data_IF_344294714305
#
_entry.id   IF_344294714305
#
_cell.length_a   1.000
_cell.length_b   1.000
_cell.length_c   1.000
_cell.angle_alpha   90.00
_cell.angle_beta   90.00
_cell.angle_gamma   90.00
#
_symmetry.space_group_name_H-M   'P 1'
#
loop_
_entity.id
_entity.type
_entity.pdbx_description
1 polymer ?
#
# COMPACT_ATOMS: atom_id res chain seq x y z
N UNK A 1 -11.44 -14.41 11.05
CA UNK A 1 -11.74 -15.83 10.45
C UNK A 1 -13.12 -16.09 10.27
N UNK A 2 -13.74 -16.00 11.48
CA UNK A 2 -15.72 -16.26 11.15
C UNK A 2 -16.18 -15.21 9.88
N UNK A 3 -15.89 -13.71 9.73
CA UNK A 3 -16.36 -13.14 8.77
C UNK A 3 -15.68 -13.43 7.38
N UNK A 4 -14.29 -13.69 7.71
CA UNK A 4 -13.89 -13.99 6.30
C UNK A 4 -14.22 -15.24 5.60
N UNK A 5 -14.51 -16.10 6.21
CA UNK A 5 -15.26 -17.63 5.42
C UNK A 5 -16.30 -17.27 4.89
N UNK A 6 -17.67 -16.44 5.48
CA UNK A 6 -18.49 -16.16 5.07
C UNK A 6 -18.73 -15.23 4.05
N UNK A 7 -17.41 -13.93 3.79
CA UNK A 7 -17.35 -13.35 2.53
C UNK A 7 -16.87 -14.32 1.65
N UNK A 8 -16.07 -15.31 2.00
CA UNK A 8 -15.59 -16.18 0.85
C UNK A 8 -16.73 -16.68 0.04
N UNK A 9 -17.82 -17.37 0.94
CA UNK A 9 -18.53 -18.35 0.26
C UNK A 9 -19.63 -17.53 0.03
N UNK A 10 -20.22 -16.69 0.84
CA UNK A 10 -21.70 -16.11 0.24
C UNK A 10 -21.45 -14.66 -0.30
N UNK A 11 -20.13 -14.34 -0.73
CA UNK A 11 -19.85 -12.75 -1.68
C UNK A 11 -19.29 -13.32 -2.58
N UNK A 12 -17.87 -13.70 -2.85
CA UNK A 12 -16.88 -13.83 -3.43
C UNK A 12 -16.71 -14.46 -4.66
N UNK A 13 -17.44 -16.16 -3.66
CA UNK A 13 -17.49 -17.57 -4.85
C UNK A 13 -18.75 -16.72 -5.38
N UNK A 14 -20.26 -16.54 -5.47
CA UNK A 14 -21.10 -15.88 -6.24
C UNK A 14 -21.09 -14.83 -7.13
N UNK A 15 -20.00 -14.30 -6.57
CA UNK A 15 -19.73 -12.63 -7.22
C UNK A 15 -20.66 -11.47 -6.97
N UNK A 16 -21.41 -11.61 -5.67
CA UNK A 16 -22.47 -10.66 -5.65
C UNK A 16 -21.84 -9.34 -5.21
N UNK A 17 -22.61 -8.61 -6.27
CA UNK A 17 -22.01 -7.07 -6.20
C UNK A 17 -22.59 -6.31 -4.81
N UNK A 18 -21.39 -6.76 -3.84
CA UNK A 18 -21.39 -6.61 -2.72
C UNK A 18 -20.18 -5.98 -1.96
N UNK A 19 -20.84 -4.14 -1.64
CA UNK A 19 -19.21 -3.32 -0.79
C UNK A 19 -18.85 -3.65 0.59
N UNK A 20 -17.90 -4.17 0.71
CA UNK A 20 -17.24 -4.23 2.18
C UNK A 20 -16.32 -3.08 2.48
N UNK A 21 -17.05 -2.52 3.10
CA UNK A 21 -15.92 -1.12 3.45
C UNK A 21 -15.91 -0.98 5.22
N UNK A 22 -14.59 -1.54 5.57
CA UNK A 22 -14.28 -1.82 7.18
C UNK A 22 -13.25 -0.36 7.88
N UNK A 23 -13.47 0.38 8.83
CA UNK A 23 -12.57 1.49 9.23
C UNK A 23 -12.00 0.44 10.38
N UNK A 24 -11.50 1.04 10.96
CA UNK A 24 -10.39 0.93 12.31
C UNK A 24 -9.11 -0.18 12.09
N UNK A 25 -8.43 -0.22 10.61
CA UNK A 25 -7.30 -1.31 10.33
C UNK A 25 -6.20 -0.61 11.24
N UNK A 26 -5.12 -1.51 11.28
CA UNK A 26 -4.17 -1.49 11.09
C UNK A 26 -3.37 -1.07 12.72
N UNK A 27 -1.91 -0.32 13.04
CA UNK A 27 -1.65 -0.28 13.92
C UNK A 27 -2.11 1.14 14.57
N UNK A 28 -2.63 2.46 13.57
CA UNK A 28 -3.21 3.32 14.08
C UNK A 28 -4.53 3.35 14.81
N UNK A 29 -4.57 2.11 14.86
CA UNK A 29 -6.20 1.78 16.01
C UNK A 29 -5.78 2.57 17.74
N UNK A 30 -4.83 2.09 17.70
CA UNK A 30 -3.99 2.57 18.74
C UNK A 30 -4.51 1.80 20.44
N UNK A 31 -5.15 2.82 21.02
CA UNK A 31 -5.23 2.27 22.49
C UNK A 31 -6.19 1.03 22.51
N UNK A 32 -7.23 0.66 21.58
CA UNK A 32 -7.76 -0.62 21.61
C UNK A 32 -6.79 -2.00 21.49
N UNK A 33 -5.53 -1.53 21.53
CA UNK A 33 -4.55 -2.64 20.83
C UNK A 33 -4.61 -3.88 20.21
N UNK A 34 -3.76 -4.79 20.29
CA UNK A 34 -3.65 -5.57 19.21
C UNK A 34 -5.40 -6.64 18.61
N UNK A 35 -6.18 -6.55 19.98
CA UNK A 35 -7.34 -7.16 19.50
C UNK A 35 -8.11 -6.68 18.33
N UNK A 36 -8.12 -5.22 18.31
CA UNK A 36 -8.84 -4.76 17.63
C UNK A 36 -8.11 -4.12 15.88
N UNK A 37 -6.63 -4.51 16.11
CA UNK A 37 -5.91 -3.78 15.22
C UNK A 37 -5.73 -5.04 14.25
N UNK A 38 -6.31 -4.48 13.01
CA UNK A 38 -6.32 -5.51 11.57
C UNK A 38 -4.96 -5.17 10.56
N UNK A 39 -4.50 -6.05 11.07
CA UNK A 39 -3.16 -6.26 10.22
C UNK A 39 -2.53 -7.17 9.16
N UNK A 40 -4.10 -8.02 8.49
CA UNK A 40 -3.79 -9.47 7.57
C UNK A 40 -5.14 -9.10 6.79
N UNK A 41 -5.61 -8.23 7.07
CA UNK A 41 -6.97 -8.42 6.37
C UNK A 41 -7.15 -8.13 4.27
N UNK A 42 -5.87 -7.46 4.26
CA UNK A 42 -5.73 -6.65 2.92
C UNK A 42 -4.82 -8.17 2.03
N UNK A 43 -3.99 -9.51 2.78
CA UNK A 43 -4.07 -10.38 2.96
C UNK A 43 -5.13 -11.32 2.69
N UNK A 44 -6.01 -11.50 3.62
CA UNK A 44 -7.06 -12.31 3.08
C UNK A 44 -8.17 -12.07 2.31
N UNK A 45 -8.28 -10.54 2.21
CA UNK A 45 -9.23 -10.32 0.87
C UNK A 45 -8.35 -9.91 -0.53
N UNK A 46 -6.78 -10.14 -0.53
CA UNK A 46 -6.43 -10.35 -1.84
C UNK A 46 -6.30 -11.60 -2.05
N UNK A 47 -6.35 -12.95 -1.29
CA UNK A 47 -6.62 -14.08 -1.63
C UNK A 47 -7.61 -14.80 -1.88
N UNK A 48 -8.76 -13.80 -1.83
CA UNK A 48 -10.40 -14.36 -2.61
C UNK A 48 -10.14 -13.90 -3.91
N UNK A 49 -10.72 -14.79 -5.13
CA UNK A 49 -11.04 -14.86 -6.52
C UNK A 49 -12.06 -13.91 -6.53
N UNK A 50 -12.28 -12.97 -7.75
CA UNK A 50 -13.24 -11.81 -8.19
C UNK A 50 -13.70 -10.38 -6.69
N UNK A 51 -12.56 -10.83 -5.56
CA UNK A 51 -12.74 -9.50 -4.56
C UNK A 51 -11.44 -8.32 -5.27
N UNK A 52 -12.06 -7.02 -5.44
CA UNK A 52 -11.23 -5.77 -5.53
C UNK A 52 -10.92 -5.48 -4.09
N UNK A 53 -9.68 -5.10 -4.60
CA UNK A 53 -9.00 -4.60 -2.37
C UNK A 53 -8.30 -3.44 -3.18
N UNK A 54 -9.36 -2.13 -2.11
CA UNK A 54 -9.07 -0.80 -2.29
C UNK A 54 -8.93 -0.48 -0.99
N UNK A 55 -7.32 0.59 -0.61
CA UNK A 55 -7.17 1.08 0.48
C UNK A 55 -6.87 2.44 -0.04
N UNK A 56 -7.70 3.33 0.16
CA UNK A 56 -7.37 5.13 -0.39
C UNK A 56 -6.44 6.02 0.60
N UNK A 57 -6.19 7.12 -0.24
CA UNK A 57 -4.68 7.29 0.94
C UNK A 57 -5.30 8.72 1.91
N UNK A 58 -6.60 9.27 1.01
CA UNK A 58 -7.23 10.33 2.56
C UNK A 58 -8.44 10.44 1.62
N UNK A 59 -9.16 11.81 2.41
CA UNK A 59 -10.74 11.59 2.82
C UNK A 59 -11.10 11.83 0.96
N UNK A 60 -10.32 12.70 0.10
CA UNK A 60 -10.70 12.89 -1.20
C UNK A 60 -10.43 11.95 -2.16
N UNK A 61 -9.88 10.81 -2.22
CA UNK A 61 -9.92 9.80 -2.95
C UNK A 61 -10.61 8.90 -2.49
N UNK A 62 -10.67 8.92 -0.90
CA UNK A 62 -12.04 8.01 -0.17
C UNK A 62 -13.57 8.05 -0.99
N UNK A 63 -13.63 9.40 -1.19
CA UNK A 63 -14.69 9.79 -1.39
C UNK A 63 -14.97 8.82 -3.36
N UNK A 64 -14.11 9.37 -3.83
CA UNK A 64 -13.81 8.96 -5.47
C UNK A 64 -14.02 7.63 -5.77
N UNK A 65 -13.09 6.95 -4.78
CA UNK A 65 -13.32 5.24 -4.71
C UNK A 65 -14.75 4.96 -3.99
N UNK A 66 -15.16 5.76 -3.27
CA UNK A 66 -16.60 5.21 -2.94
C UNK A 66 -17.88 5.83 -4.11
N UNK A 67 -17.53 6.48 -4.63
CA UNK A 67 -18.62 6.38 -6.15
C UNK A 67 -17.71 5.01 -6.84
N UNK A 68 -16.82 5.34 -7.34
CA UNK A 68 -16.28 4.53 -8.00
C UNK A 68 -16.51 3.13 -8.03
N UNK A 69 -16.50 2.44 -6.56
CA UNK A 69 -17.37 0.89 -6.13
C UNK A 69 -18.78 0.74 -6.48
N UNK A 70 -19.28 2.03 -5.90
CA UNK A 70 -20.71 1.84 -5.95
C UNK A 70 -21.08 1.11 -7.55
N UNK A 71 -20.62 2.12 -8.34
CA UNK A 71 -20.77 1.72 -9.85
C UNK A 71 -20.30 0.18 -10.53
N UNK A 72 -19.47 -0.30 -9.93
CA UNK A 72 -18.54 -1.57 -9.83
C UNK A 72 -19.44 -2.57 -9.73
N UNK A 73 -19.99 -3.33 -11.10
CA UNK A 73 -20.30 -4.60 -10.87
C UNK A 73 -19.50 -5.87 -10.26
N UNK A 74 -19.82 -5.65 -8.72
CA UNK A 74 -19.14 -7.23 -7.95
C UNK A 74 -18.08 -7.03 -7.02
N UNK A 75 -17.60 -8.27 -6.04
CA UNK A 75 -17.71 -7.65 -4.75
C UNK A 75 -16.28 -6.39 -4.60
N UNK A 76 -16.70 -5.76 -4.05
CA UNK A 76 -15.28 -4.65 -3.39
C UNK A 76 -15.14 -5.01 -1.40
N UNK A 77 -13.54 -4.81 -1.62
CA UNK A 77 -13.16 -4.69 0.05
C UNK A 77 -12.91 -3.08 -0.30
N UNK A 78 -12.97 -2.27 0.63
CA UNK A 78 -12.18 -1.19 0.75
C UNK A 78 -12.04 -0.79 2.25
N UNK A 79 -10.66 -0.91 2.66
CA UNK A 79 -10.14 -0.66 4.01
C UNK A 79 -10.18 0.66 4.53
N UNK A 80 -10.04 0.99 5.17
CA UNK A 80 -10.25 2.51 5.52
C UNK A 80 -9.81 2.32 7.57
N UNK A 81 -8.10 3.59 8.05
CA UNK A 81 -8.35 4.02 9.03
C UNK A 81 -8.92 4.11 9.83
N UNK A 82 -8.66 4.49 11.56
CA UNK A 82 -9.08 5.68 12.47
C UNK A 82 -9.00 6.65 12.41
N UNK A 83 -7.66 7.05 12.29
CA UNK A 83 -6.61 8.18 12.50
C UNK A 83 -7.23 9.06 11.42
N UNK A 84 -7.14 10.65 11.84
CA UNK A 84 -7.22 11.38 10.46
C UNK A 84 -5.77 11.34 10.24
N UNK A 85 -5.96 11.60 8.74
CA UNK A 85 -4.99 11.44 7.58
C UNK A 85 -5.19 12.78 6.75
N UNK A 86 -3.68 14.12 6.74
CA UNK A 86 -3.78 14.45 5.97
C UNK A 86 -4.22 14.50 4.61
N UNK A 87 -4.81 15.82 4.29
CA UNK A 87 -5.34 15.91 2.68
C UNK A 87 -3.94 16.02 1.82
N UNK A 88 -3.82 14.85 0.36
CA UNK A 88 -2.68 14.64 -0.22
C UNK A 88 -2.76 15.25 -1.42
N UNK A 89 -4.28 14.79 -1.78
CA UNK A 89 -4.65 14.88 -3.29
C UNK A 89 -5.78 16.39 -3.52
N UNK A 90 -5.92 16.57 -4.54
CA UNK A 90 -7.02 17.35 -4.99
C UNK A 90 -8.18 16.92 -4.56
N UNK A 91 -9.21 17.64 -4.57
CA UNK A 91 -10.20 17.34 -4.30
C UNK A 91 -11.79 17.44 -5.73
N UNK A 92 -11.14 17.28 -6.50
CA UNK A 92 -11.31 16.74 -8.09
C UNK A 92 -10.28 15.41 -8.30
N UNK A 93 -9.72 14.91 -7.71
CA UNK A 93 -8.96 13.61 -7.67
C UNK A 93 -9.75 12.02 -8.31
N UNK A 94 -9.74 11.66 -9.56
CA UNK A 94 -10.59 10.82 -10.10
C UNK A 94 -9.64 9.57 -9.45
N UNK A 95 -10.47 8.14 -9.72
CA UNK A 95 -10.36 7.17 -9.08
C UNK A 95 -11.02 6.14 -10.20
N UNK A 96 -10.35 5.31 -10.48
CA UNK A 96 -9.88 4.06 -11.72
C UNK A 96 -9.75 2.62 -10.90
N UNK A 97 -10.71 2.10 -10.36
CA UNK A 97 -10.08 0.64 -9.72
C UNK A 97 -9.23 0.07 -10.68
N UNK A 98 -7.69 -0.25 -10.50
CA UNK A 98 -6.88 -1.53 -10.76
C UNK A 98 -6.01 -0.01 -11.32
N UNK A 99 -5.96 1.34 -11.19
CA UNK A 99 -5.02 2.12 -11.57
C UNK A 99 -4.42 2.75 -10.68
N UNK A 100 -3.10 3.33 -10.36
CA UNK A 100 -2.54 3.95 -9.54
C UNK A 100 -1.78 5.42 -10.17
N UNK A 101 -1.70 5.98 -8.95
CA UNK A 101 -1.18 7.46 -9.45
C UNK A 101 0.39 7.86 -9.31
N UNK A 102 1.01 8.25 -9.58
CA UNK A 102 1.91 8.70 -9.86
C UNK A 102 2.24 10.24 -9.30
N UNK A 103 2.40 10.25 -8.28
CA UNK A 103 1.86 11.64 -7.30
C UNK A 103 3.57 12.35 -7.56
N UNK A 104 4.76 11.68 -7.32
CA UNK A 104 5.98 12.46 -8.09
C UNK A 104 7.41 11.72 -8.77
N UNK A 105 7.50 12.40 -10.30
CA UNK A 105 8.70 11.92 -10.83
C UNK A 105 9.76 11.74 -9.95
N UNK A 106 10.94 10.37 -10.34
CA UNK A 106 12.01 10.11 -9.73
C UNK A 106 12.67 9.47 -10.74
N UNK A 107 13.52 9.31 -10.37
CA UNK A 107 14.85 8.57 -10.98
C UNK A 107 15.78 7.47 -10.36
N UNK A 108 15.53 7.41 -9.26
CA UNK A 108 16.79 6.52 -8.15
C UNK A 108 16.21 5.47 -7.46
N UNK A 109 14.91 5.29 -7.33
CA UNK A 109 14.12 4.71 -6.41
C UNK A 109 12.37 4.80 -6.61
N UNK A 110 11.95 3.92 -6.61
CA UNK A 110 9.99 3.72 -6.73
C UNK A 110 10.18 3.74 -5.11
N UNK A 111 9.11 5.06 -4.23
CA UNK A 111 8.21 4.87 -3.28
C UNK A 111 6.65 4.18 -3.65
N UNK A 112 6.99 3.07 -3.08
CA UNK A 112 4.95 2.87 -3.68
C UNK A 112 4.19 2.14 -2.26
N UNK A 113 2.97 3.97 -1.87
CA UNK A 113 2.63 3.88 -0.48
C UNK A 113 1.36 3.25 -0.94
N UNK A 114 0.43 2.91 0.12
CA UNK A 114 -1.23 3.11 0.15
C UNK A 114 -1.58 3.07 1.51
N UNK A 115 -3.10 3.56 1.18
CA UNK A 115 -3.72 4.07 2.51
C UNK A 115 -2.74 5.21 3.36
N UNK A 116 -2.80 5.29 4.55
CA UNK A 116 -2.33 6.63 5.02
C UNK A 116 -0.76 6.59 4.73
N UNK A 117 -0.07 5.87 4.40
CA UNK A 117 1.71 5.40 4.08
C UNK A 117 1.68 5.75 2.67
N UNK A 118 1.10 6.65 2.47
CA UNK A 118 1.29 7.49 1.10
C UNK A 118 2.07 9.17 1.34
N UNK A 119 1.35 9.63 2.47
CA UNK A 119 1.81 10.67 3.03
C UNK A 119 3.04 10.57 3.45
N UNK A 120 3.58 9.39 4.49
CA UNK A 120 5.24 8.99 4.62
C UNK A 120 6.00 8.81 3.35
N UNK A 121 5.14 8.33 2.09
CA UNK A 121 6.19 8.04 1.01
C UNK A 121 6.58 9.45 0.65
N UNK A 122 5.93 10.60 0.64
CA UNK A 122 5.79 11.76 0.15
C UNK A 122 6.56 12.63 0.90
N UNK A 123 7.00 12.62 2.45
CA UNK A 123 7.60 13.24 3.16
C UNK A 123 9.25 12.67 3.02
N UNK A 124 9.39 10.94 2.94
CA UNK A 124 10.56 10.24 2.83
C UNK A 124 10.88 10.89 1.31
N UNK A 125 10.42 11.08 0.16
CA UNK A 125 10.96 11.34 -1.16
C UNK A 125 11.55 12.77 -0.59
N UNK A 126 10.72 13.72 -0.39
CA UNK A 126 11.15 15.35 0.02
C UNK A 126 13.08 15.01 0.89
N UNK A 127 13.01 14.62 2.28
CA UNK A 127 14.00 14.14 2.80
C UNK A 127 15.01 13.53 2.26
N UNK A 128 14.74 12.22 0.82
CA UNK A 128 15.66 11.68 0.13
C UNK A 128 16.09 12.50 -0.85
N UNK A 129 15.51 13.41 -1.41
CA UNK A 129 16.26 14.92 -2.18
C UNK A 129 17.11 15.52 -1.55
N UNK A 130 16.84 15.90 -0.40
CA UNK A 130 17.54 16.71 0.48
C UNK A 130 19.39 15.93 0.37
N UNK A 131 18.75 14.52 0.22
CA UNK A 131 20.37 13.67 0.41
C UNK A 131 20.69 13.37 -0.93
N UNK A 132 20.27 14.28 -2.14
CA UNK A 132 20.56 13.92 -3.26
C UNK A 132 20.10 12.39 -4.00
N UNK A 133 18.82 11.91 -3.53
CA UNK A 133 18.46 10.54 -4.36
C UNK A 133 17.21 10.81 -5.00
N UNK A 134 16.73 11.05 -5.67
CA UNK A 134 15.75 11.34 -6.41
C UNK A 134 14.19 10.24 -6.48
N UNK A 135 13.11 10.00 -5.59
CA UNK A 135 12.30 9.06 -5.21
C UNK A 135 11.10 9.52 -6.04
N UNK A 136 10.77 8.12 -6.83
CA UNK A 136 9.53 8.58 -8.00
C UNK A 136 8.12 7.98 -6.49
N UNK A 137 7.04 8.65 -6.11
CA UNK A 137 6.49 8.33 -5.33
C UNK A 137 4.68 7.83 -5.96
N UNK A 138 4.33 6.44 -5.93
CA UNK A 138 3.36 6.23 -6.60
C UNK A 138 2.40 5.65 -5.63
N UNK A 139 0.96 6.39 -5.42
CA UNK A 139 -0.29 6.18 -4.91
C UNK A 139 -1.24 4.77 -5.29
N UNK A 140 -0.72 3.45 -4.62
CA UNK A 140 -1.02 2.36 -5.07
C UNK A 140 -2.81 2.20 -4.29
N UNK A 141 -3.40 2.76 -4.37
CA UNK A 141 -4.64 3.15 -3.91
C UNK A 141 -5.65 1.41 -4.12
N UNK A 142 -5.27 0.54 -5.50
CA UNK A 142 -6.38 -0.31 -5.38
C UNK A 142 -5.04 -1.62 -5.34
N UNK A 143 -5.58 -2.37 -4.82
CA UNK A 143 -4.10 -4.06 -4.22
C UNK A 143 -4.44 -4.79 -5.00
N UNK A 144 -5.52 -5.13 -5.42
CA UNK A 144 -6.46 -6.15 -6.44
C UNK A 144 -7.04 -5.43 -7.29
N UNK A 145 -7.69 -5.65 -8.69
CA UNK A 145 -6.22 -6.26 -9.41
C UNK A 145 -4.67 -4.59 -9.03
N UNK A 146 -3.68 -4.86 -9.14
CA UNK A 146 -2.51 -4.23 -8.94
C UNK A 146 -2.28 -3.77 -10.57
N UNK A 147 -2.09 -2.18 -10.47
CA UNK A 147 -1.58 -1.62 -11.73
C UNK A 147 -0.27 -2.11 -12.18
N UNK A 148 0.25 -2.98 -12.26
CA UNK A 148 1.24 -3.27 -13.10
C UNK A 148 2.05 -2.76 -14.11
N UNK A 149 1.22 -2.15 -14.90
CA UNK A 149 2.04 -1.32 -15.91
C UNK A 149 2.72 -0.25 -15.24
N UNK A 150 2.15 0.05 -14.31
CA UNK A 150 2.66 1.54 -13.66
C UNK A 150 3.70 1.12 -12.78
N UNK A 151 3.70 -0.05 -11.99
CA UNK A 151 4.50 -0.65 -11.16
C UNK A 151 5.89 -0.78 -12.14
N UNK A 152 5.75 -1.72 -13.14
CA UNK A 152 7.01 -1.85 -13.54
C UNK A 152 7.26 -0.80 -15.10
N UNK A 153 6.74 0.00 -14.99
CA UNK A 153 7.37 1.18 -16.08
C UNK A 153 8.21 2.05 -14.75
N UNK A 154 8.10 1.95 -13.93
CA UNK A 154 8.33 2.61 -12.62
C UNK A 154 10.16 2.14 -12.69
N UNK A 155 9.90 0.78 -12.01
CA UNK A 155 11.22 0.16 -11.24
C UNK A 155 12.06 -0.39 -12.78
N UNK A 156 11.60 -0.21 -14.14
CA UNK A 156 12.19 -0.45 -15.06
C UNK A 156 13.08 0.83 -14.95
N UNK A 157 12.94 2.00 -14.90
CA UNK A 157 13.57 3.51 -14.74
C UNK A 157 14.35 3.33 -13.44
N UNK A 158 14.03 3.21 -12.61
CA UNK A 158 14.73 3.44 -10.69
C UNK A 158 15.40 2.17 -10.23
N UNK A 159 15.32 1.23 -11.02
CA UNK A 159 15.86 -0.90 -10.76
C UNK A 159 15.70 -0.45 -9.34
N UNK A 160 15.40 -0.24 -8.17
CA UNK A 160 14.89 -1.01 -7.25
C UNK A 160 13.31 -0.20 -6.47
N UNK A 161 12.97 -0.56 -5.27
CA UNK A 161 11.44 -0.23 -4.83
C UNK A 161 11.47 -0.43 -3.49
N UNK A 162 10.55 0.59 -3.22
CA UNK A 162 10.25 0.18 -1.74
C UNK A 162 8.68 0.10 -1.40
N UNK A 163 8.37 -0.68 -1.13
CA UNK A 163 6.63 -0.40 -0.15
C UNK A 163 6.34 -0.42 0.60
N UNK A 164 5.36 0.55 1.63
CA UNK A 164 4.83 1.29 2.24
C UNK A 164 3.11 0.84 2.66
N UNK A 165 2.87 0.06 4.07
CA UNK A 165 1.95 -0.22 4.37
C UNK A 165 1.74 -0.30 5.40
N UNK A 166 0.53 0.11 5.92
CA UNK A 166 0.29 -0.14 7.37
C UNK A 166 -0.17 -1.26 7.64
N UNK A 167 0.20 -2.33 7.41
CA UNK A 167 -0.85 -3.66 7.23
C UNK A 167 0.85 -4.72 7.69
N UNK A 168 0.82 -6.01 7.79
CA UNK A 168 1.96 -6.78 7.83
C UNK A 168 2.27 -7.31 5.99
N UNK A 169 3.69 -7.27 6.34
CA UNK A 169 4.42 -7.27 4.90
C UNK A 169 4.08 -8.31 4.29
N UNK A 170 3.49 -9.34 4.80
CA UNK A 170 3.08 -10.76 4.30
C UNK A 170 1.48 -10.53 3.65
N UNK A 171 1.64 -11.10 2.86
CA UNK A 171 0.29 -10.99 1.85
C UNK A 171 -0.02 -9.79 1.51
N UNK A 172 0.31 -8.40 1.78
CA UNK A 172 -0.08 -7.36 1.72
C UNK A 172 0.30 -6.67 0.48
N UNK A 173 0.47 -5.22 0.47
CA UNK A 173 1.08 -4.50 -1.09
C UNK A 173 2.48 -5.53 -1.10
N UNK A 174 3.19 -5.15 -0.46
CA UNK A 174 4.47 -5.31 -0.80
C UNK A 174 5.05 -7.05 -1.18
N UNK A 175 3.98 -8.08 -0.76
CA UNK A 175 4.09 -9.31 -1.66
C UNK A 175 3.43 -9.12 -2.64
N UNK A 176 2.15 -8.23 -3.01
CA UNK A 176 1.73 -8.06 -4.25
C UNK A 176 2.89 -7.64 -5.68
N UNK A 177 3.57 -6.48 -4.86
CA UNK A 177 4.63 -5.97 -6.04
C UNK A 177 5.80 -6.94 -6.13
N UNK A 178 6.23 -7.57 -4.87
CA UNK A 178 7.63 -8.67 -4.76
C UNK A 178 6.58 -9.61 -5.85
N UNK A 179 5.87 -10.20 -5.96
CA UNK A 179 5.42 -11.22 -6.78
C UNK A 179 5.25 -10.59 -8.45
N UNK A 180 5.05 -9.42 -8.53
CA UNK A 180 4.80 -9.14 -9.62
C UNK A 180 6.58 -8.37 -10.45
N UNK A 181 7.22 -7.97 -9.26
CA UNK A 181 8.79 -7.73 -9.98
C UNK A 181 9.55 -8.95 -10.21
N UNK A 182 9.10 -10.10 -9.26
CA UNK A 182 10.06 -11.71 -9.19
C UNK A 182 9.68 -12.32 -10.44
N UNK A 183 8.25 -11.93 -11.29
CA UNK A 183 8.29 -12.58 -12.67
C UNK A 183 8.53 -12.40 -13.49
N UNK A 184 8.42 -10.23 -13.48
CA UNK A 184 8.49 -9.41 -15.25
C UNK A 184 10.30 -8.74 -15.27
N UNK A 185 10.46 -8.35 -13.96
CA UNK A 185 11.81 -7.40 -14.18
C UNK A 185 12.17 -7.55 -12.40
N UNK A 186 13.05 -8.70 -12.39
CA UNK A 186 13.41 -8.54 -11.31
C UNK A 186 14.51 -7.87 -10.71
N UNK A 187 14.07 -6.83 -9.49
CA UNK A 187 15.13 -5.62 -8.86
C UNK A 187 15.23 -5.52 -7.45
N UNK A 188 15.46 -5.46 -6.39
CA UNK A 188 15.48 -4.46 -5.15
C UNK A 188 14.14 -4.53 -4.61
N UNK A 189 13.02 -5.45 -3.44
CA UNK A 189 12.06 -4.66 -3.19
C UNK A 189 12.58 -4.30 -1.99
N UNK A 190 12.44 -3.38 -1.01
CA UNK A 190 12.28 -3.82 0.31
C UNK A 190 10.89 -3.19 0.92
N UNK A 191 10.79 -3.84 1.49
CA UNK A 191 9.28 -3.38 2.47
C UNK A 191 8.97 -2.95 4.00
N UNK A 192 8.32 -1.82 4.12
CA UNK A 192 7.95 -1.11 4.96
C UNK A 192 6.68 -1.78 5.71
N UNK A 193 6.57 -2.16 6.73
CA UNK A 193 5.01 -2.77 7.10
C UNK A 193 5.47 -3.51 8.74
N UNK A 194 4.47 -4.09 9.10
CA UNK A 194 4.87 -4.80 10.52
C UNK A 194 5.02 -6.20 9.87
N UNK A 195 6.09 -6.84 11.17
CA UNK A 195 6.79 -7.69 10.88
C UNK A 195 6.65 -9.10 11.78
N UNK A 196 5.45 -9.51 11.14
CA UNK A 196 4.80 -10.60 11.67
C UNK A 196 5.34 -10.82 12.85
N UNK A 197 4.47 -9.88 13.23
CA UNK A 197 3.81 -9.80 14.84
C UNK A 197 2.59 -9.07 14.81
N UNK A 198 2.16 -9.26 16.25
CA UNK A 198 0.85 -8.39 16.68
C UNK A 198 1.16 -6.88 16.86
N UNK A 199 0.47 -6.39 17.12
CA UNK A 199 0.19 -4.71 17.56
C UNK A 199 0.04 -4.87 19.31
N UNK A 200 0.05 -3.69 19.61
CA UNK A 200 0.17 -2.81 21.13
C UNK A 200 -0.72 -2.11 21.67
N UNK A 201 -1.33 -1.94 22.87
CA UNK A 201 -1.88 -1.11 23.05
C UNK A 201 -1.32 0.49 22.85
N UNK A 202 -1.31 1.78 22.79
CA UNK A 202 -0.26 2.72 22.74
C UNK A 202 -0.71 3.53 21.80
N UNK A 203 0.09 5.27 22.18
CA UNK A 203 -0.84 6.45 21.38
C UNK A 203 -0.41 6.13 19.96
N UNK A 204 -1.06 6.33 18.83
CA UNK A 204 -0.79 5.86 17.53
C UNK A 204 0.41 6.29 17.03
N UNK A 205 0.85 7.67 16.96
CA UNK A 205 2.19 8.36 16.66
C UNK A 205 3.15 7.48 17.29
N UNK A 206 3.23 7.23 18.49
CA UNK A 206 4.35 6.16 19.29
C UNK A 206 4.15 4.28 18.65
N UNK A 207 2.98 3.78 18.12
CA UNK A 207 3.10 2.82 17.68
C UNK A 207 3.50 2.57 16.11
N UNK A 208 3.08 4.04 15.64
CA UNK A 208 3.99 4.01 14.14
C UNK A 208 4.65 4.14 14.17
N UNK A 209 6.04 4.66 14.84
CA UNK A 209 7.61 4.79 15.19
C UNK A 209 7.90 3.55 15.98
N UNK A 210 7.24 3.12 16.88
CA UNK A 210 7.66 1.54 17.43
C UNK A 210 7.78 0.68 16.11
N UNK A 211 6.66 0.73 15.40
CA UNK A 211 6.86 -0.15 14.75
C UNK A 211 7.10 -0.55 13.12
N UNK A 212 7.93 1.07 12.71
CA UNK A 212 8.98 1.40 12.03
C UNK A 212 7.90 1.83 10.87
N UNK A 213 6.87 2.26 11.13
CA UNK A 213 5.65 2.57 10.13
C UNK A 213 6.21 4.69 9.76
N UNK A 214 7.42 4.70 9.46
CA UNK A 214 7.44 6.51 9.49
C UNK A 214 7.91 6.71 8.20
N UNK A 215 8.43 7.67 7.84
CA UNK A 215 9.15 8.35 6.33
C UNK A 215 10.60 7.94 6.89
N UNK A 216 11.27 8.39 7.99
CA UNK A 216 12.50 7.98 8.49
C UNK A 216 12.46 6.18 8.05
N UNK A 217 12.05 5.78 8.32
CA UNK A 217 11.62 4.08 8.23
C UNK A 217 12.05 3.74 6.32
N UNK A 218 10.78 4.54 5.78
CA UNK A 218 10.82 4.63 4.43
C UNK A 218 11.94 4.87 3.93
N UNK A 219 12.99 6.21 4.16
CA UNK A 219 14.14 6.58 3.96
C UNK A 219 15.42 5.71 4.02
N UNK A 220 15.51 4.92 5.13
CA UNK A 220 16.22 3.80 5.31
C UNK A 220 16.12 2.67 4.47
N UNK A 221 14.75 2.04 3.90
CA UNK A 221 14.57 1.34 3.14
C UNK A 221 14.88 1.64 2.43
N UNK A 222 15.19 2.77 1.38
CA UNK A 222 15.17 3.95 -0.12
C UNK A 222 16.43 3.22 0.05
N UNK A 223 17.22 3.93 1.10
CA UNK A 223 18.93 3.37 0.74
C UNK A 223 19.13 2.35 0.67
N UNK A 224 18.91 1.50 1.44
CA UNK A 224 19.17 -0.22 1.32
C UNK A 224 18.74 -0.78 0.31
N UNK A 225 17.77 -0.30 -0.64
CA UNK A 225 17.35 -0.52 -1.91
C UNK A 225 17.91 -0.21 -3.34
N UNK A 226 18.38 1.31 -2.92
CA UNK A 226 19.40 1.91 -3.78
C UNK A 226 21.07 1.03 -4.05
N UNK A 227 21.32 0.80 -2.53
CA UNK A 227 22.39 0.19 -2.94
C UNK A 227 22.81 -1.23 -2.96
N UNK A 228 21.61 -1.82 -3.02
CA UNK A 228 21.36 -3.25 -3.87
C UNK A 228 20.87 -3.03 -5.39
N UNK A 229 20.99 -2.32 -5.54
CA UNK A 229 20.07 -2.08 -7.23
C UNK A 229 21.90 -3.13 -7.83
N UNK A 230 21.71 -3.67 -9.11
CA UNK A 230 22.59 -4.70 -9.71
C UNK A 230 23.09 -3.50 -10.55
N UNK A 231 24.71 -4.01 -10.22
CA UNK A 231 25.56 -3.13 -10.75
C UNK A 231 25.66 -3.42 -12.38
N UNK A 232 25.34 -2.63 -13.27
CA UNK A 232 25.71 -2.24 -14.71
C UNK A 232 26.38 -3.29 -15.22
N UNK A 233 26.56 -4.34 -15.05
CA UNK A 233 27.90 -5.24 -15.67
C UNK A 233 27.38 -6.11 -16.83
N UNK A 234 25.68 -6.15 -17.28
CA UNK A 234 25.11 -7.07 -18.00
C UNK A 234 24.55 -6.30 -19.47
N UNK A 235 25.07 -4.94 -20.18
CA UNK A 235 24.87 -4.57 -20.64
C UNK A 235 26.00 -4.51 -21.96
N UNK A 236 26.52 -6.13 -22.60
CA UNK A 236 27.11 -5.96 -23.30
C UNK A 236 26.18 -6.26 -24.80
#
# INVERSE_FOLDING_TARGET
>A
GRPWEQIRLAVAYPKLNVKIVATHCGISVGEDGASHQALEDMALMRALPNMVVISPADAHETYAATLAIAEYDGPCYMRLGRSDVPVILPEDVSFTIGKASVLRSGKDVTLIGTGQMVDACLEAAKMLEGQGISAEVINMSTIKPLDSETVLGSVKRTRCCVTAEEHSIIGGLGSAVADLVASEDPVPVMMVGTRDTFGESGAPADLMKKYGLTADDIVKAAKDAVSKKPRRWWRR
#
